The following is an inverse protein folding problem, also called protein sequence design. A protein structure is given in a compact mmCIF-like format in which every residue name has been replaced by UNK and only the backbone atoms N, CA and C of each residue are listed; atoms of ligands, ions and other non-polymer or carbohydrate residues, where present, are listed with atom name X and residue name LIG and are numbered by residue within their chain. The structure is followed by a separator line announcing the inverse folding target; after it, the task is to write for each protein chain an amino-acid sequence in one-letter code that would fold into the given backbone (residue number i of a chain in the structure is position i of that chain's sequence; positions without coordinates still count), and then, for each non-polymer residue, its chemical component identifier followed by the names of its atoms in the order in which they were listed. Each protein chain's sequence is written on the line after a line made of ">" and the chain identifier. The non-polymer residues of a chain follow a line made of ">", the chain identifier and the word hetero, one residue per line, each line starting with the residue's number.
data_IF_322608925946
#
_entry.id   IF_322608925946
#
_cell.length_a   1.000
_cell.length_b   1.000
_cell.length_c   1.000
_cell.angle_alpha   90.00
_cell.angle_beta   90.00
_cell.angle_gamma   90.00
#
_symmetry.space_group_name_H-M   'P 1'
#
loop_
_entity.id
_entity.type
_entity.pdbx_description
1 polymer ?
#
# COMPACT_ATOMS: atom_id res chain seq x y z
N UNK A 1 20.51 -20.22 -12.53
CA UNK A 1 21.98 -19.19 -12.90
C UNK A 1 23.27 -19.12 -12.03
N UNK A 2 24.25 -19.05 -12.44
CA UNK A 2 25.55 -19.41 -11.57
C UNK A 2 26.15 -17.28 -11.69
N UNK A 3 26.21 -17.31 -10.49
CA UNK A 3 26.45 -15.84 -9.97
C UNK A 3 28.24 -15.72 -9.68
N UNK A 4 28.85 -14.85 -9.86
CA UNK A 4 30.27 -14.46 -9.68
C UNK A 4 30.28 -14.68 -7.82
N UNK A 5 31.28 -14.42 -7.46
CA UNK A 5 31.23 -14.68 -5.75
C UNK A 5 31.47 -13.71 -5.28
N UNK A 6 31.87 -12.38 -5.77
CA UNK A 6 31.94 -10.82 -5.80
C UNK A 6 30.91 -10.40 -6.34
N UNK A 7 29.91 -11.07 -6.83
CA UNK A 7 28.28 -10.44 -7.18
C UNK A 7 27.26 -10.31 -6.30
N UNK A 8 26.83 -8.94 -5.63
CA UNK A 8 25.57 -9.06 -5.15
C UNK A 8 24.34 -8.72 -6.04
N UNK A 9 23.22 -9.04 -5.47
CA UNK A 9 21.67 -9.19 -6.02
C UNK A 9 21.09 -8.42 -5.23
N UNK A 10 19.69 -7.51 -5.68
CA UNK A 10 18.85 -6.87 -4.90
C UNK A 10 17.78 -7.09 -5.97
N UNK A 11 16.62 -6.27 -5.12
CA UNK A 11 15.17 -6.81 -5.92
C UNK A 11 14.47 -7.37 -5.07
N UNK A 12 13.49 -8.05 -6.06
CA UNK A 12 12.58 -9.06 -5.47
C UNK A 12 11.54 -8.75 -4.70
N UNK A 13 11.66 -7.49 -4.45
CA UNK A 13 10.15 -6.57 -3.58
C UNK A 13 10.71 -5.83 -2.64
N UNK A 14 9.95 -5.97 -1.22
CA UNK A 14 9.93 -5.71 0.06
C UNK A 14 9.81 -6.92 1.15
N UNK A 15 10.75 -7.46 1.71
CA UNK A 15 10.31 -8.37 2.81
C UNK A 15 11.30 -7.52 3.93
N UNK A 16 10.84 -7.78 5.05
CA UNK A 16 11.24 -7.64 6.77
C UNK A 16 12.29 -7.86 7.35
N UNK A 17 13.18 -8.38 6.60
CA UNK A 17 14.46 -9.43 7.14
C UNK A 17 15.65 -8.69 7.55
N UNK A 18 15.35 -7.50 7.30
CA UNK A 18 16.66 -6.54 6.85
C UNK A 18 17.83 -6.77 6.51
N UNK A 19 17.91 -7.53 5.55
CA UNK A 19 18.68 -7.98 4.47
C UNK A 19 18.19 -6.87 3.41
N UNK A 20 19.64 -6.56 2.42
CA UNK A 20 20.12 -5.92 1.84
C UNK A 20 20.44 -6.31 0.41
N UNK A 21 21.50 -7.31 0.65
CA UNK A 21 21.89 -8.16 -0.37
C UNK A 21 20.84 -9.32 -0.28
N UNK A 22 20.60 -10.04 -1.14
CA UNK A 22 19.81 -11.76 -1.37
C UNK A 22 20.69 -12.59 -1.70
N UNK A 23 22.02 -12.60 -1.82
CA UNK A 23 23.03 -13.86 -1.33
C UNK A 23 22.69 -14.48 -0.24
N UNK A 24 22.96 -15.28 -1.17
CA UNK A 24 22.38 -17.07 0.21
C UNK A 24 21.29 -16.60 0.95
N UNK A 25 20.30 -16.76 0.23
CA UNK A 25 18.90 -16.52 0.68
C UNK A 25 18.22 -17.09 0.08
N UNK A 26 17.27 -17.08 0.77
CA UNK A 26 15.67 -18.47 0.13
C UNK A 26 14.41 -17.41 0.60
N UNK A 27 13.70 -17.37 -0.53
CA UNK A 27 12.37 -16.44 -0.41
C UNK A 27 11.08 -17.29 -0.71
N UNK A 28 10.32 -17.34 -0.36
CA UNK A 28 9.06 -18.05 -0.90
C UNK A 28 8.06 -16.47 -0.98
N UNK A 29 8.14 -16.81 -2.44
CA UNK A 29 7.76 -15.13 -3.11
C UNK A 29 6.13 -15.29 -3.12
N UNK A 30 5.17 -15.15 -2.13
CA UNK A 30 3.71 -15.21 -2.01
C UNK A 30 3.22 -13.88 -1.41
N UNK A 31 2.47 -12.98 -2.04
CA UNK A 31 1.72 -11.82 -1.73
C UNK A 31 1.45 -11.61 0.18
N UNK A 32 1.95 -11.20 0.60
CA UNK A 32 1.35 -10.65 1.88
C UNK A 32 1.51 -9.47 2.74
N UNK A 33 0.60 -8.92 4.10
CA UNK A 33 0.51 -8.20 4.52
C UNK A 33 1.81 -7.73 4.41
N UNK A 34 3.09 -8.09 4.96
CA UNK A 34 4.38 -7.45 5.29
C UNK A 34 5.43 -7.43 4.19
N UNK A 35 4.71 -8.68 3.03
CA UNK A 35 5.84 -8.87 2.56
C UNK A 35 5.12 -8.55 0.68
N UNK A 36 6.07 -7.80 -0.20
CA UNK A 36 5.45 -7.81 -1.42
C UNK A 36 6.56 -8.93 -2.07
N UNK A 37 6.24 -9.27 -3.63
CA UNK A 37 7.38 -9.55 -3.93
C UNK A 37 6.56 -9.70 -5.22
N UNK A 38 8.03 -8.95 -5.85
CA UNK A 38 8.22 -8.53 -7.67
C UNK A 38 9.83 -8.93 -8.09
N UNK A 39 8.80 -10.33 -9.21
CA UNK A 39 10.11 -11.32 -9.45
C UNK A 39 10.96 -10.60 -10.48
N UNK A 40 11.47 -9.73 -10.40
CA UNK A 40 12.46 -8.93 -10.66
C UNK A 40 13.83 -8.39 -9.82
N UNK A 41 15.15 -8.94 -10.26
CA UNK A 41 16.08 -8.56 -9.35
C UNK A 41 16.91 -7.94 -10.66
N UNK A 42 18.18 -7.41 -9.45
CA UNK A 42 19.06 -6.11 -10.43
C UNK A 42 20.52 -6.58 -9.71
N UNK A 43 21.64 -6.89 -10.44
CA UNK A 43 22.72 -6.96 -10.02
C UNK A 43 24.09 -6.15 -10.25
N UNK A 44 25.18 -6.43 -9.18
CA UNK A 44 25.98 -5.41 -9.51
C UNK A 44 26.87 -5.44 -11.26
N UNK A 45 26.69 -6.62 -11.66
CA UNK A 45 27.11 -6.96 -12.97
C UNK A 45 26.88 -6.13 -14.07
N UNK A 46 25.46 -5.43 -13.81
CA UNK A 46 24.95 -4.29 -14.45
C UNK A 46 23.88 -5.43 -15.44
N UNK A 47 23.01 -6.16 -14.89
CA UNK A 47 22.26 -6.96 -15.59
C UNK A 47 21.05 -7.11 -14.32
N UNK A 48 19.82 -7.00 -15.57
CA UNK A 48 18.77 -7.13 -14.56
C UNK A 48 18.18 -8.82 -15.08
N UNK A 49 17.53 -9.38 -13.84
CA UNK A 49 16.18 -10.67 -14.48
C UNK A 49 15.15 -10.69 -14.39
N UNK A 50 14.41 -10.69 -14.94
CA UNK A 50 12.39 -10.57 -14.64
C UNK A 50 12.16 -12.38 -15.01
N UNK A 51 11.65 -12.87 -14.21
CA UNK A 51 11.04 -14.37 -13.95
C UNK A 51 9.77 -14.02 -14.38
N UNK A 52 8.90 -14.24 -15.47
CA UNK A 52 7.67 -13.33 -15.24
C UNK A 52 6.43 -14.73 -15.39
N UNK A 53 6.21 -14.58 -14.05
CA UNK A 53 5.42 -15.91 -13.94
C UNK A 53 4.33 -15.17 -12.59
N UNK A 54 3.50 -15.71 -12.66
CA UNK A 54 1.90 -15.00 -11.41
C UNK A 54 1.63 -15.73 -10.69
N UNK A 55 2.08 -17.43 -10.44
CA UNK A 55 2.31 -18.15 -9.47
C UNK A 55 2.97 -18.23 -8.35
N UNK A 56 2.99 -18.13 -7.23
CA UNK A 56 4.03 -18.74 -5.98
C UNK A 56 5.06 -19.56 -5.89
N UNK A 57 5.84 -18.41 -6.40
CA UNK A 57 7.84 -18.74 -6.58
C UNK A 57 8.67 -18.66 -5.13
N UNK A 58 9.01 -19.87 -5.82
CA UNK A 58 10.42 -19.78 -4.54
C UNK A 58 11.38 -19.43 -5.07
N UNK A 59 12.27 -18.41 -4.18
CA UNK A 59 13.97 -17.98 -5.24
C UNK A 59 14.67 -18.84 -4.08
N UNK A 60 15.80 -18.75 -4.50
CA UNK A 60 17.23 -19.40 -3.44
C UNK A 60 18.05 -19.41 -4.55
N UNK A 61 19.28 -18.81 -3.99
CA UNK A 61 20.87 -18.65 -4.10
C UNK A 61 21.58 -19.52 -2.90
N UNK A 62 22.12 -20.66 -3.17
CA UNK A 62 23.10 -21.28 -2.94
C UNK A 62 24.46 -21.14 -3.58
N UNK A 63 25.33 -22.36 -3.05
CA UNK A 63 26.48 -22.36 -3.48
C UNK A 63 26.72 -22.98 -5.16
N UNK A 64 25.87 -24.07 -5.26
CA UNK A 64 25.62 -24.40 -6.50
C UNK A 64 24.54 -23.89 -7.58
N UNK A 65 24.35 -22.56 -6.94
CA UNK A 65 23.46 -21.59 -8.47
C UNK A 65 22.26 -20.79 -7.56
N UNK A 66 21.63 -19.63 -8.43
CA UNK A 66 20.31 -19.30 -8.06
C UNK A 66 19.90 -19.76 -9.22
N UNK A 67 18.31 -20.04 -8.50
CA UNK A 67 17.12 -20.99 -8.79
C UNK A 67 15.71 -19.88 -8.42
N UNK A 68 15.05 -20.11 -9.87
CA UNK A 68 13.35 -19.81 -9.56
C UNK A 68 12.66 -20.86 -9.47
N UNK A 69 11.60 -21.51 -8.47
CA UNK A 69 10.65 -22.60 -8.83
C UNK A 69 9.47 -21.66 -8.40
N UNK A 70 8.57 -21.94 -9.47
CA UNK A 70 6.79 -21.75 -9.13
C UNK A 70 6.19 -23.15 -9.28
N UNK A 71 5.20 -22.58 -8.70
CA UNK A 71 4.08 -24.03 -8.85
C UNK A 71 3.37 -24.58 -9.90
N UNK A 72 2.71 -23.36 -10.42
CA UNK A 72 2.78 -23.82 -11.99
C UNK A 72 2.90 -22.68 -13.03
N UNK A 73 3.43 -23.50 -14.37
CA UNK A 73 3.49 -22.64 -15.25
C UNK A 73 3.45 -23.37 -16.46
N UNK A 74 2.91 -22.54 -17.53
CA UNK A 74 2.61 -23.34 -19.13
C UNK A 74 4.12 -23.50 -19.47
N UNK A 75 5.19 -22.65 -19.20
CA UNK A 75 6.34 -22.21 -19.88
C UNK A 75 7.36 -21.72 -18.92
N UNK A 76 8.46 -21.80 -19.36
CA UNK A 76 9.86 -20.94 -18.75
C UNK A 76 9.51 -19.64 -19.41
N UNK A 77 9.20 -18.44 -18.92
CA UNK A 77 9.54 -17.01 -19.53
C UNK A 77 10.33 -16.24 -18.26
N UNK A 78 11.29 -15.99 -18.58
CA UNK A 78 12.18 -15.10 -18.26
C UNK A 78 12.72 -13.87 -19.52
N UNK A 79 13.29 -12.62 -18.50
CA UNK A 79 13.93 -12.09 -19.32
C UNK A 79 15.46 -11.02 -18.43
N UNK A 80 16.20 -11.21 -19.12
CA UNK A 80 17.81 -10.54 -19.06
C UNK A 80 17.83 -9.16 -20.10
N UNK A 81 17.48 -8.01 -18.62
CA UNK A 81 18.00 -6.70 -19.11
C UNK A 81 19.46 -6.33 -18.96
N UNK A 82 19.99 -6.37 -19.95
CA UNK A 82 21.38 -6.10 -20.14
C UNK A 82 21.83 -4.59 -19.79
N UNK A 83 21.86 -3.69 -18.82
CA UNK A 83 21.77 -2.20 -18.29
C UNK A 83 23.25 -1.38 -18.43
N UNK A 84 23.87 -2.48 -18.06
CA UNK A 84 25.27 -1.79 -18.25
C UNK A 84 25.54 -1.71 -16.50
N UNK A 85 24.50 -0.70 -15.79
CA UNK A 85 24.75 -0.41 -14.38
C UNK A 85 23.08 -1.11 -14.14
N UNK A 86 22.60 -0.49 -12.86
CA UNK A 86 21.33 -1.07 -11.94
C UNK A 86 20.46 0.12 -12.62
N UNK A 87 20.57 1.01 -12.70
CA UNK A 87 19.64 1.87 -13.91
C UNK A 87 19.02 1.77 -14.62
N UNK A 88 20.07 1.17 -15.94
CA UNK A 88 20.21 0.70 -17.28
C UNK A 88 18.87 -0.58 -17.19
N UNK A 89 19.45 -1.28 -15.75
CA UNK A 89 18.38 -2.20 -15.59
C UNK A 89 17.06 -2.13 -15.54
N UNK A 90 17.12 -1.20 -14.51
CA UNK A 90 15.56 -1.05 -14.21
C UNK A 90 14.63 0.18 -15.58
N UNK A 91 15.62 0.23 -16.25
CA UNK A 91 15.23 1.50 -16.98
C UNK A 91 14.13 0.20 -18.24
N UNK A 92 15.25 -0.87 -18.46
CA UNK A 92 15.07 -2.05 -19.60
C UNK A 92 13.53 -3.22 -19.01
N UNK A 93 13.78 -2.96 -17.41
CA UNK A 93 12.20 -3.32 -16.57
C UNK A 93 10.99 -2.68 -17.24
N UNK A 94 11.25 -1.26 -16.85
CA UNK A 94 10.02 -0.24 -17.21
C UNK A 94 9.98 -0.06 -18.60
N UNK A 95 10.61 -0.18 -19.50
CA UNK A 95 10.22 -0.40 -20.72
C UNK A 95 9.86 -1.68 -21.50
N UNK A 96 9.76 -2.90 -20.79
CA UNK A 96 9.23 -3.77 -20.97
C UNK A 96 7.72 -4.10 -19.79
N UNK A 97 7.28 -3.41 -19.00
CA UNK A 97 6.90 -3.26 -18.04
C UNK A 97 5.73 -2.18 -17.96
N UNK A 98 6.42 -1.26 -18.58
CA UNK A 98 5.15 0.45 -18.25
C UNK A 98 6.02 1.09 -17.14
N UNK A 99 6.22 2.16 -18.14
CA UNK A 99 6.61 3.58 -16.98
C UNK A 99 5.64 4.47 -16.29
N UNK A 100 6.72 4.75 -14.94
CA UNK A 100 5.94 5.67 -14.24
C UNK A 100 5.43 6.50 -14.14
N UNK A 101 4.18 6.91 -13.63
CA UNK A 101 3.65 8.31 -14.44
C UNK A 101 4.16 9.45 -12.97
N UNK A 102 4.44 10.56 -13.61
CA UNK A 102 4.35 11.60 -12.23
C UNK A 102 3.34 11.64 -11.33
N UNK A 103 3.22 11.59 -10.13
CA UNK A 103 2.19 12.42 -9.45
C UNK A 103 2.35 13.54 -9.06
N UNK A 104 0.79 13.99 -8.27
CA UNK A 104 0.52 14.84 -8.40
C UNK A 104 1.24 15.75 -7.13
N UNK A 105 1.64 16.51 -6.96
CA UNK A 105 2.71 17.43 -5.89
C UNK A 105 2.33 17.35 -4.36
N UNK A 106 1.24 17.57 -4.43
CA UNK A 106 0.25 17.71 -2.91
C UNK A 106 0.32 16.50 -2.52
N UNK A 107 0.73 14.65 -3.23
CA UNK A 107 0.87 13.61 -2.73
C UNK A 107 2.55 13.50 -2.42
N UNK A 108 3.46 14.33 -2.39
CA UNK A 108 4.68 14.43 -1.78
C UNK A 108 4.75 15.03 -0.86
N UNK A 109 3.93 15.42 -0.12
CA UNK A 109 3.70 16.70 1.24
C UNK A 109 3.49 15.43 2.45
N UNK A 110 3.21 16.01 3.88
CA UNK A 110 2.70 15.30 5.00
C UNK A 110 1.52 14.71 4.54
N UNK A 111 1.11 13.66 5.00
CA UNK A 111 0.04 12.93 5.39
C UNK A 111 0.30 12.39 6.52
N UNK A 112 -1.38 13.30 7.14
CA UNK A 112 -1.89 12.34 8.42
C UNK A 112 -3.47 11.23 8.00
N UNK A 113 -2.84 9.81 8.80
CA UNK A 113 -3.24 8.87 9.01
C UNK A 113 -4.36 8.09 10.20
N UNK A 114 -5.05 7.81 10.85
CA UNK A 114 -5.11 6.88 11.36
C UNK A 114 -6.18 5.29 11.23
N UNK A 115 -6.21 4.24 11.39
CA UNK A 115 -7.10 3.61 11.55
C UNK A 115 -7.84 3.43 13.01
N UNK A 116 -8.80 4.44 13.03
CA UNK A 116 -9.56 5.28 11.95
C UNK A 116 -10.04 6.66 12.85
N UNK A 117 -10.41 7.76 12.01
CA UNK A 117 -11.66 8.42 11.73
C UNK A 117 -13.03 7.97 11.81
N UNK A 118 -13.92 8.28 12.99
CA UNK A 118 -15.15 7.62 13.47
C UNK A 118 -15.99 8.95 13.01
N UNK A 119 -15.85 9.64 12.26
CA UNK A 119 -17.03 10.41 12.28
C UNK A 119 -16.28 12.12 11.54
N UNK A 120 -17.16 12.34 10.43
CA UNK A 120 -16.84 13.56 9.53
C UNK A 120 -15.99 15.01 10.11
N UNK A 121 -16.84 14.87 11.27
CA UNK A 121 -15.84 15.98 12.33
C UNK A 121 -14.76 15.99 12.66
N UNK A 122 -14.47 14.40 13.46
CA UNK A 122 -13.68 14.01 13.94
C UNK A 122 -12.15 14.28 12.57
N UNK A 123 -12.94 13.85 11.19
CA UNK A 123 -11.98 13.97 10.09
C UNK A 123 -11.42 15.36 9.79
N UNK A 124 -12.20 16.27 9.50
CA UNK A 124 -12.18 17.80 9.38
C UNK A 124 -11.09 18.41 10.64
N UNK A 125 -11.83 18.13 11.85
CA UNK A 125 -11.24 18.86 12.54
C UNK A 125 -9.58 18.53 12.91
N UNK A 126 -9.09 17.30 12.61
CA UNK A 126 -7.76 16.85 12.11
C UNK A 126 -7.15 17.93 11.36
N UNK A 127 -7.42 18.42 10.25
CA UNK A 127 -7.03 19.13 9.15
C UNK A 127 -6.78 20.36 9.44
N UNK A 128 -7.95 21.15 10.11
CA UNK A 128 -8.47 22.57 10.63
C UNK A 128 -7.23 22.43 11.86
N UNK A 129 -7.05 21.95 13.16
CA UNK A 129 -5.82 21.79 14.11
C UNK A 129 -4.79 21.72 13.49
N UNK A 130 -4.11 20.83 12.28
CA UNK A 130 -2.68 21.84 11.90
C UNK A 130 -2.87 22.94 11.56
N UNK A 131 -3.62 23.12 10.37
CA UNK A 131 -3.85 24.75 10.38
C UNK A 131 -3.26 25.79 11.12
N UNK A 132 -4.39 25.41 12.15
CA UNK A 132 -4.31 26.33 13.22
C UNK A 132 -3.05 26.09 13.98
N UNK A 133 -2.49 25.23 14.33
CA UNK A 133 -0.92 25.37 15.03
C UNK A 133 0.33 25.57 13.76
N UNK A 134 -0.20 26.12 12.43
CA UNK A 134 0.71 26.39 11.57
C UNK A 134 1.58 25.16 11.06
N UNK A 135 1.10 23.72 11.44
CA UNK A 135 2.06 22.39 10.81
C UNK A 135 1.41 22.33 9.83
N UNK A 136 2.19 22.43 8.49
CA UNK A 136 1.84 21.58 7.12
C UNK A 136 1.35 20.82 7.14
N UNK A 137 0.02 20.25 6.12
CA UNK A 137 -0.28 18.94 5.79
C UNK A 137 -0.96 19.33 4.62
N UNK A 138 -0.46 18.02 3.70
CA UNK A 138 -1.85 18.36 2.27
C UNK A 138 -2.19 17.52 2.14
N UNK A 139 -2.32 15.75 3.02
CA UNK A 139 -3.14 14.75 2.80
C UNK A 139 -4.05 14.42 4.10
N UNK A 140 -5.17 13.71 4.03
CA UNK A 140 -5.39 12.91 5.17
C UNK A 140 -6.30 11.64 4.51
N UNK A 141 -6.28 10.62 5.30
CA UNK A 141 -6.84 9.54 4.89
C UNK A 141 -8.01 9.07 5.75
N UNK A 142 -9.34 8.88 4.96
CA UNK A 142 -10.27 8.04 5.76
C UNK A 142 -10.32 6.94 5.64
N UNK A 143 -10.01 6.30 6.38
CA UNK A 143 -10.16 4.75 6.41
C UNK A 143 -11.52 3.88 6.87
N UNK A 144 -11.69 2.58 7.04
CA UNK A 144 -12.75 1.99 6.45
C UNK A 144 -13.72 2.51 7.42
N UNK A 145 -14.68 1.74 7.56
CA UNK A 145 -16.15 1.46 8.26
C UNK A 145 -17.06 3.15 7.89
N UNK A 146 -16.72 3.88 7.36
CA UNK A 146 -17.74 5.00 7.01
C UNK A 146 -18.77 4.14 6.07
N UNK A 147 -19.07 3.17 5.30
CA UNK A 147 -19.88 2.35 4.98
C UNK A 147 -20.83 1.53 6.08
N UNK A 148 -20.53 1.79 7.50
CA UNK A 148 -21.14 1.35 8.19
C UNK A 148 -20.66 0.07 8.90
N UNK A 149 -21.94 -1.21 9.33
CA UNK A 149 -21.23 -2.31 9.86
C UNK A 149 -20.56 -3.61 8.54
N UNK A 150 -19.80 -4.48 9.18
CA UNK A 150 -19.34 -4.98 7.89
C UNK A 150 -19.55 -6.01 7.27
N UNK A 151 -21.42 -6.46 7.23
CA UNK A 151 -22.03 -6.41 6.23
C UNK A 151 -22.20 -5.87 5.31
N UNK A 152 -21.64 -4.88 5.22
CA UNK A 152 -21.87 -3.39 4.41
C UNK A 152 -20.27 -3.42 3.55
N UNK A 153 -19.53 -4.01 4.25
CA UNK A 153 -17.76 -4.11 3.99
C UNK A 153 -17.61 -3.71 2.62
N UNK A 154 -16.80 -2.56 1.90
CA UNK A 154 -16.97 -1.78 1.39
C UNK A 154 -17.54 -1.40 0.28
N UNK A 155 -18.56 -1.24 0.91
CA UNK A 155 -19.73 -0.76 0.21
C UNK A 155 -19.35 0.75 -0.95
N UNK A 156 -18.58 1.37 -0.66
CA UNK A 156 -18.17 2.25 -1.45
C UNK A 156 -19.17 3.83 -1.10
N UNK A 157 -19.98 3.39 -0.20
CA UNK A 157 -20.68 4.71 -0.28
C UNK A 157 -20.96 5.21 1.24
N UNK A 158 -21.04 6.32 1.64
CA UNK A 158 -21.65 6.57 2.86
C UNK A 158 -22.48 6.36 3.60
N UNK A 159 -22.55 5.22 4.40
CA UNK A 159 -23.73 4.85 5.07
C UNK A 159 -23.58 4.84 6.14
N UNK A 160 -22.49 5.03 6.98
CA UNK A 160 -22.12 5.43 8.63
C UNK A 160 -23.24 6.72 8.68
N UNK A 161 -23.57 6.80 9.74
CA UNK A 161 -24.78 7.81 10.13
C UNK A 161 -23.25 9.31 10.45
N UNK A 162 -22.30 8.80 11.12
CA UNK A 162 -21.11 9.39 11.75
C UNK A 162 -20.66 10.69 10.69
N UNK A 163 -20.92 10.03 9.15
CA UNK A 163 -20.60 10.87 7.76
C UNK A 163 -21.56 11.43 7.28
N UNK A 164 -22.35 12.31 8.18
CA UNK A 164 -24.48 12.82 7.24
C UNK A 164 -23.74 13.64 6.36
N UNK A 165 -22.74 14.64 5.69
CA UNK A 165 -22.47 14.75 4.45
C UNK A 165 -21.00 14.94 3.65
N UNK A 166 -20.64 13.76 3.21
CA UNK A 166 -19.48 13.66 2.81
C UNK A 166 -19.17 14.70 1.71
N UNK A 167 -20.06 14.95 1.28
CA UNK A 167 -19.86 16.64 -0.25
C UNK A 167 -19.09 17.15 0.33
N UNK A 168 -19.99 18.05 1.55
CA UNK A 168 -19.29 19.21 2.59
C UNK A 168 -18.04 19.07 3.12
N UNK A 169 -17.62 17.80 3.58
CA UNK A 169 -16.60 17.24 4.51
C UNK A 169 -15.43 17.45 3.04
N UNK A 170 -15.72 16.72 2.24
CA UNK A 170 -14.69 16.93 0.99
C UNK A 170 -14.15 18.38 0.74
N UNK A 171 -15.69 19.30 0.26
CA UNK A 171 -15.32 20.64 0.33
C UNK A 171 -14.21 21.21 0.96
N UNK A 172 -15.06 21.06 2.78
CA UNK A 172 -14.01 21.93 3.79
C UNK A 172 -12.72 21.09 3.84
N UNK A 173 -12.16 20.35 3.08
CA UNK A 173 -10.85 20.23 3.56
C UNK A 173 -10.05 20.57 2.29
N UNK A 174 -10.62 20.33 1.06
CA UNK A 174 -10.26 21.00 0.01
C UNK A 174 -10.06 22.73 0.32
N UNK A 175 -10.61 23.46 0.92
CA UNK A 175 -11.13 24.77 1.62
C UNK A 175 -9.71 25.02 1.93
N UNK A 176 -9.12 24.04 2.86
CA UNK A 176 -7.87 24.04 3.61
C UNK A 176 -6.46 23.81 2.89
N UNK A 177 -6.94 23.53 1.55
CA UNK A 177 -5.77 23.09 0.50
C UNK A 177 -5.18 21.83 0.93
N UNK A 178 -6.21 21.06 1.41
CA UNK A 178 -5.71 19.53 1.72
C UNK A 178 -6.28 18.73 0.62
N UNK A 179 -5.87 17.73 0.58
CA UNK A 179 -6.34 16.04 -0.10
C UNK A 179 -6.96 15.26 0.85
N UNK A 180 -8.14 14.42 0.18
CA UNK A 180 -8.22 12.90 0.82
C UNK A 180 -8.84 12.24 0.05
N UNK A 181 -7.92 11.08 0.26
CA UNK A 181 -7.76 9.79 -0.03
C UNK A 181 -8.73 8.68 1.05
N UNK A 182 -9.50 7.84 0.45
CA UNK A 182 -10.58 6.92 1.24
C UNK A 182 -9.68 5.35 1.18
N UNK A 183 -9.95 4.56 2.25
CA UNK A 183 -10.14 3.14 2.21
C UNK A 183 -11.02 2.28 1.10
N UNK A 184 -10.59 1.64 -0.03
CA UNK A 184 -11.24 0.45 -0.82
C UNK A 184 -10.46 -0.67 -0.89
N UNK A 185 -11.25 -1.48 -0.88
CA UNK A 185 -10.75 -2.96 -0.08
C UNK A 185 -10.86 -3.79 -1.70
N UNK A 186 -10.07 -4.94 -1.84
CA UNK A 186 -10.64 -5.89 -2.59
C UNK A 186 -11.57 -7.07 -2.70
N UNK A 187 -12.28 -6.74 -1.71
CA UNK A 187 -13.21 -7.86 -0.59
C UNK A 187 -14.66 -6.92 -0.26
N UNK A 188 -15.84 -7.88 -0.79
CA UNK A 188 -17.07 -6.94 -0.61
C UNK A 188 -17.90 -8.04 0.97
N UNK A 189 -18.73 -6.90 1.91
CA UNK A 189 -19.88 -7.79 2.27
C UNK A 189 -20.86 -8.19 1.72
N UNK A 190 -21.75 -9.24 2.08
CA UNK A 190 -23.01 -9.59 1.75
C UNK A 190 -24.50 -8.87 1.52
N UNK A 191 -24.20 -7.92 2.35
CA UNK A 191 -25.34 -6.98 1.54
C UNK A 191 -24.82 -6.11 0.67
N UNK A 192 -23.66 -5.58 0.31
CA UNK A 192 -23.25 -4.74 -0.47
C UNK A 192 -23.84 -4.86 -2.05
N UNK A 193 -24.36 -3.99 -2.98
CA UNK A 193 -24.35 -3.67 -4.01
C UNK A 193 -23.84 -4.40 -4.88
N UNK A 194 -22.03 -4.64 -4.60
CA UNK A 194 -21.02 -4.77 -5.76
C UNK A 194 -21.65 -6.54 -5.64
N UNK A 195 -21.30 -6.69 -4.26
CA UNK A 195 -21.37 -8.21 -3.57
C UNK A 195 -22.79 -8.88 -4.19
N UNK A 196 -23.60 -8.71 -4.01
CA UNK A 196 -25.23 -9.10 -4.66
C UNK A 196 -24.87 -8.87 -6.31
N UNK A 197 -24.55 -8.43 -7.28
CA UNK A 197 -23.93 -8.09 -8.42
C UNK A 197 -22.76 -9.47 -9.25
N UNK A 198 -22.21 -9.48 -8.21
CA UNK A 198 -20.82 -10.33 -8.58
C UNK A 198 -21.38 -11.70 -8.63
N UNK A 199 -21.91 -12.19 -7.20
CA UNK A 199 -22.06 -13.45 -6.48
C UNK A 199 -22.88 -14.75 -7.21
N UNK A 200 -24.03 -14.33 -8.15
CA UNK A 200 -24.43 -14.85 -8.66
C UNK A 200 -23.54 -15.21 -10.52
N UNK A 201 -22.69 -14.27 -10.64
CA UNK A 201 -21.99 -14.44 -12.00
C UNK A 201 -20.55 -15.40 -11.64
N UNK A 202 -20.61 -15.48 -10.22
CA UNK A 202 -19.42 -16.41 -9.68
C UNK A 202 -17.62 -15.91 -9.88
N UNK A 203 -17.96 -13.81 -9.92
CA UNK A 203 -16.95 -13.38 -9.78
C UNK A 203 -16.46 -12.88 -8.33
N UNK A 204 -17.07 -13.83 -7.04
CA UNK A 204 -16.58 -13.66 -5.70
C UNK A 204 -15.41 -14.91 -5.63
N UNK A 205 -14.75 -15.31 -4.54
CA UNK A 205 -13.70 -15.84 -4.51
C UNK A 205 -13.63 -16.32 -2.83
N UNK A 206 -14.29 -17.62 -2.32
CA UNK A 206 -15.07 -18.09 -1.62
C UNK A 206 -14.66 -18.44 -0.37
N UNK A 207 -13.50 -17.46 0.27
CA UNK A 207 -12.23 -17.77 1.62
C UNK A 207 -12.35 -16.74 2.55
N UNK A 208 -12.60 -16.44 3.67
CA UNK A 208 -12.51 -15.41 4.60
C UNK A 208 -11.25 -14.96 4.75
N UNK A 209 -11.79 -13.31 5.13
CA UNK A 209 -11.09 -12.26 4.86
C UNK A 209 -11.20 -11.52 6.71
N UNK A 210 -10.39 -10.49 6.87
CA UNK A 210 -9.85 -10.14 7.66
C UNK A 210 -11.22 -9.45 8.67
N UNK A 211 -12.24 -9.30 8.06
CA UNK A 211 -13.35 -8.67 8.50
C UNK A 211 -14.10 -10.14 9.39
N UNK A 212 -14.04 -11.10 10.24
CA UNK A 212 -14.46 -12.55 10.76
C UNK A 212 -15.93 -11.94 10.97
N UNK A 213 -16.51 -10.91 11.64
CA UNK A 213 -17.49 -10.81 12.55
C UNK A 213 -18.04 -9.95 11.22
N UNK A 214 -19.81 -9.92 11.21
CA UNK A 214 -20.41 -8.76 10.87
C UNK A 214 -20.69 -7.79 11.62
N UNK A 215 -20.31 -8.03 13.06
CA UNK A 215 -20.68 -6.87 14.43
C UNK A 215 -19.07 -6.30 14.32
N UNK A 216 -19.56 -4.88 14.74
CA UNK A 216 -17.86 -4.30 15.00
C UNK A 216 -17.37 -4.74 16.48
N UNK A 217 -17.24 -5.92 16.70
CA UNK A 217 -16.80 -6.55 17.77
C UNK A 217 -15.08 -6.88 17.67
N UNK A 218 -14.85 -7.05 18.56
CA UNK A 218 -13.32 -7.47 19.00
C UNK A 218 -13.23 -7.92 20.36
N UNK A 219 -13.10 -8.99 20.99
CA UNK A 219 -12.56 -10.20 19.71
C UNK A 219 -13.93 -10.66 18.52
N UNK A 220 -13.76 -11.11 17.49
CA UNK A 220 -14.55 -11.54 16.47
C UNK A 220 -15.79 -12.02 16.83
N UNK A 221 -17.17 -11.91 16.56
CA UNK A 221 -18.21 -12.72 17.21
C UNK A 221 -18.21 -13.93 16.05
N UNK A 222 -18.66 -15.31 16.50
CA UNK A 222 -18.24 -16.28 15.50
C UNK A 222 -19.99 -16.73 15.15
N UNK A 223 -20.76 -16.28 15.85
CA UNK A 223 -22.11 -16.32 15.56
C UNK A 223 -22.79 -15.27 14.41
N UNK A 224 -21.66 -14.11 14.10
CA UNK A 224 -22.50 -13.48 13.27
C UNK A 224 -21.34 -13.16 11.99
N UNK A 225 -20.68 -14.14 11.45
CA UNK A 225 -19.43 -14.60 10.58
C UNK A 225 -20.05 -12.77 9.11
N UNK A 226 -18.75 -12.41 8.64
CA UNK A 226 -19.53 -11.28 7.99
C UNK A 226 -19.40 -11.53 6.79
N UNK A 227 -19.07 -12.86 6.25
CA UNK A 227 -19.35 -13.38 4.73
C UNK A 227 -18.57 -12.23 3.88
N UNK A 228 -17.86 -11.59 4.32
CA UNK A 228 -16.96 -10.95 3.34
C UNK A 228 -16.04 -11.88 2.38
N UNK A 229 -16.25 -11.32 0.87
CA UNK A 229 -14.94 -12.38 0.15
C UNK A 229 -14.46 -11.33 -0.64
N UNK A 230 -13.36 -12.03 -1.54
CA UNK A 230 -12.28 -11.33 -2.46
C UNK A 230 -13.42 -11.16 -3.56
N UNK A 231 -13.15 -10.44 -4.60
CA UNK A 231 -13.48 -10.26 -6.04
C UNK A 231 -12.37 -11.51 -6.98
N UNK A 232 -12.85 -11.47 -7.75
CA UNK A 232 -12.06 -12.04 -9.14
C UNK A 232 -11.45 -10.65 -9.78
N UNK A 233 -10.57 -10.39 -9.48
CA UNK A 233 -9.78 -8.91 -10.19
C UNK A 233 -9.54 -9.27 -11.77
N UNK A 234 -9.39 -10.72 -12.11
CA UNK A 234 -8.82 -11.19 -13.27
C UNK A 234 -9.52 -11.41 -14.56
N UNK A 235 -10.91 -10.94 -13.90
CA UNK A 235 -12.48 -10.89 -15.12
C UNK A 235 -12.45 -9.67 -15.03
N UNK A 236 -12.44 -9.35 -16.27
CA UNK A 236 -12.70 -7.73 -16.88
C UNK A 236 -14.06 -7.45 -16.51
N UNK A 237 -15.29 -7.86 -16.57
CA UNK A 237 -16.47 -7.13 -16.30
C UNK A 237 -16.63 -7.24 -14.44
N UNK A 238 -15.55 -8.04 -13.74
CA UNK A 238 -15.82 -7.98 -12.48
C UNK A 238 -14.99 -6.68 -12.15
N UNK A 239 -14.12 -6.44 -12.69
CA UNK A 239 -13.43 -4.79 -12.48
C UNK A 239 -14.14 -3.65 -13.15
N UNK A 240 -14.89 -3.58 -14.30
CA UNK A 240 -16.64 -2.89 -14.85
C UNK A 240 -17.52 -2.40 -13.53
N UNK A 241 -17.53 -3.64 -12.86
CA UNK A 241 -18.72 -3.66 -11.28
C UNK A 241 -17.73 -2.59 -10.58
N UNK A 242 -16.95 -3.66 -10.35
CA UNK A 242 -16.33 -2.57 -9.25
C UNK A 242 -15.99 -0.99 -9.34
N UNK A 243 -15.60 -0.51 -10.55
CA UNK A 243 -15.37 0.62 -11.10
C UNK A 243 -17.06 1.49 -11.02
N UNK A 244 -17.72 1.03 -11.28
CA UNK A 244 -19.33 1.43 -11.71
C UNK A 244 -19.62 2.09 -10.17
N UNK A 245 -19.72 1.30 -9.21
CA UNK A 245 -19.90 1.85 -7.63
C UNK A 245 -18.89 2.66 -7.27
N UNK A 246 -17.28 2.60 -7.29
CA UNK A 246 -16.53 3.66 -6.96
C UNK A 246 -16.50 4.73 -7.69
N UNK A 247 -16.73 4.93 -8.84
CA UNK A 247 -17.53 6.05 -9.61
C UNK A 247 -18.21 6.99 -9.24
N UNK A 248 -19.57 5.99 -8.89
CA UNK A 248 -20.44 6.43 -8.06
C UNK A 248 -20.82 7.15 -7.09
N UNK A 249 -20.26 6.33 -5.72
CA UNK A 249 -20.43 6.65 -4.62
C UNK A 249 -19.23 7.74 -4.09
N UNK A 250 -18.20 7.28 -4.57
CA UNK A 250 -17.05 7.88 -4.10
C UNK A 250 -15.89 9.05 -5.08
N UNK A 251 -15.48 8.50 -6.42
CA UNK A 251 -15.32 9.70 -7.11
C UNK A 251 -16.35 10.92 -7.64
N UNK A 252 -17.80 10.49 -7.71
CA UNK A 252 -18.45 11.49 -7.95
C UNK A 252 -18.32 12.57 -7.12
N UNK A 253 -18.17 12.26 -5.93
CA UNK A 253 -18.23 13.26 -4.89
C UNK A 253 -16.63 14.14 -4.54
N UNK A 254 -15.61 13.64 -5.78
CA UNK A 254 -14.62 14.71 -5.62
C UNK A 254 -13.43 14.00 -4.84
N UNK A 255 -13.30 12.95 -4.12
CA UNK A 255 -12.62 12.37 -3.62
C UNK A 255 -11.10 12.51 -4.61
N UNK A 256 -9.98 12.41 -3.73
CA UNK A 256 -8.64 12.61 -4.89
C UNK A 256 -7.58 11.37 -4.88
N UNK A 257 -8.40 10.45 -4.30
CA UNK A 257 -6.90 8.98 -4.61
C UNK A 257 -7.78 7.97 -4.03
N UNK A 258 -6.80 6.80 -3.65
CA UNK A 258 -7.70 5.57 -3.18
C UNK A 258 -6.63 4.96 -2.61
N UNK A 259 -6.78 4.73 -1.07
CA UNK A 259 -6.44 3.67 -0.44
C UNK A 259 -7.01 2.28 -0.81
N UNK A 260 -5.95 1.67 -1.29
CA UNK A 260 -6.36 -0.12 -1.62
C UNK A 260 -5.99 -0.79 -0.74
N UNK A 261 -6.25 -1.16 0.23
CA UNK A 261 -5.90 -2.25 1.55
C UNK A 261 -6.10 -3.46 1.05
N UNK A 262 -5.78 -4.70 1.32
CA UNK A 262 -5.75 -6.19 1.72
C UNK A 262 -5.90 -6.39 0.00
N UNK A 263 -4.46 -6.04 -0.76
CA UNK A 263 -4.48 -6.11 -2.29
C UNK A 263 -3.81 -7.82 -2.53
N UNK A 264 -3.31 -8.30 -1.62
CA UNK A 264 -2.92 -9.73 -1.43
C UNK A 264 -3.43 -10.67 -2.55
N UNK A 265 -4.94 -11.05 -2.07
CA UNK A 265 -5.52 -10.63 -0.78
C UNK A 265 -5.18 -10.88 0.44
N UNK A 266 -6.15 -10.42 1.36
CA UNK A 266 -5.96 -11.13 2.66
C UNK A 266 -7.12 -11.96 2.99
N UNK A 267 -6.12 -12.58 3.86
CA UNK A 267 -6.53 -14.18 3.81
C UNK A 267 -6.92 -14.77 5.32
N UNK A 268 -7.53 -14.78 6.13
CA UNK A 268 -7.30 -15.65 7.56
C UNK A 268 -7.31 -16.92 7.53
N UNK A 269 -8.65 -17.97 6.94
CA UNK A 269 -8.42 -19.18 7.03
C UNK A 269 -8.38 -19.97 5.85
N UNK A 270 -7.25 -19.42 5.13
CA UNK A 270 -6.29 -19.89 4.08
C UNK A 270 -6.25 -21.22 3.86
N UNK A 271 -7.01 -22.38 3.13
CA UNK A 271 -6.73 -23.54 2.87
C UNK A 271 -5.92 -23.87 1.85
N UNK A 272 -4.87 -24.82 1.70
CA UNK A 272 -4.27 -25.57 0.67
C UNK A 272 -5.31 -25.48 -0.60
N UNK A 273 -6.75 -26.15 -0.31
CA UNK A 273 -7.55 -26.01 -1.57
C UNK A 273 -8.17 -24.88 -2.17
N UNK A 274 -8.11 -23.53 -1.14
CA UNK A 274 -8.50 -22.37 -1.37
C UNK A 274 -7.29 -21.82 -2.80
N UNK A 275 -5.88 -22.22 -2.69
CA UNK A 275 -5.19 -22.28 -3.91
C UNK A 275 -5.88 -22.65 -5.61
N UNK A 276 -6.64 -23.72 -5.16
CA UNK A 276 -7.27 -24.43 -6.44
C UNK A 276 -8.38 -24.02 -6.93
N UNK A 277 -9.51 -22.61 -6.49
CA UNK A 277 -10.54 -22.29 -6.72
C UNK A 277 -10.11 -21.79 -7.81
N UNK A 278 -11.30 -21.53 -9.21
CA UNK A 278 -11.47 -21.06 -9.98
C UNK A 278 -11.55 -19.36 -10.26
N UNK A 279 -10.48 -19.24 -11.15
CA UNK A 279 -10.45 -17.54 -11.43
C UNK A 279 -10.67 -17.62 -12.50
N UNK A 280 -10.91 -16.23 -13.42
CA UNK A 280 -11.10 -15.93 -14.93
C UNK A 280 -10.05 -16.25 -15.50
N UNK A 281 -8.59 -16.37 -15.29
CA UNK A 281 -7.46 -17.13 -16.11
C UNK A 281 -6.78 -18.06 -15.30
N UNK A 282 -7.65 -18.69 -14.43
CA UNK A 282 -7.15 -20.48 -14.80
C UNK A 282 -7.02 -20.89 -13.01
N UNK A 283 -6.60 -21.42 -12.48
CA UNK A 283 -6.44 -21.72 -10.79
C UNK A 283 -6.35 -20.34 -10.36
N UNK A 284 -6.45 -19.88 -9.17
CA UNK A 284 -5.94 -19.03 -8.23
C UNK A 284 -4.76 -19.39 -8.10
N UNK A 285 -3.60 -20.46 -8.02
CA UNK A 285 -2.94 -21.07 -7.60
C UNK A 285 -1.67 -20.22 -9.19
N UNK A 286 -2.27 -20.35 -9.85
CA UNK A 286 -1.31 -19.83 -11.32
C UNK A 286 -1.40 -18.95 -11.50
N UNK A 287 -2.39 -17.75 -10.37
CA UNK A 287 -2.31 -16.12 -10.71
C UNK A 287 -2.47 -15.58 -9.70
N UNK A 288 -2.05 -15.85 -8.55
CA UNK A 288 -2.45 -15.49 -7.09
C UNK A 288 -1.29 -13.97 -7.01
N UNK A 289 -0.06 -14.08 -7.37
CA UNK A 289 0.83 -13.03 -7.20
C UNK A 289 0.56 -11.89 -8.14
N UNK A 290 -0.04 -12.21 -8.92
CA UNK A 290 -0.45 -10.96 -9.84
C UNK A 290 -1.73 -9.92 -9.45
N UNK A 291 -2.34 -10.73 -8.09
CA UNK A 291 -4.17 -10.10 -7.98
C UNK A 291 -3.20 -8.44 -7.58
N UNK A 292 -2.62 -7.87 -6.92
CA UNK A 292 -2.22 -6.49 -6.81
C UNK A 292 -2.39 -5.71 -8.33
N UNK A 293 -1.25 -6.20 -8.96
CA UNK A 293 -1.36 -5.66 -10.38
C UNK A 293 -2.73 -5.43 -11.18
N UNK A 294 -3.39 -6.29 -10.82
CA UNK A 294 -5.00 -6.57 -11.82
C UNK A 294 -6.05 -6.12 -10.89
N UNK A 295 -5.64 -5.60 -9.84
CA UNK A 295 -6.77 -4.99 -8.91
C UNK A 295 -7.00 -3.34 -8.87
N UNK A 296 -5.25 -2.74 -8.87
CA UNK A 296 -4.84 -2.18 -8.89
C UNK A 296 -5.05 -1.00 -10.21
N UNK A 297 -4.83 -1.77 -11.43
CA UNK A 297 -5.08 -1.63 -12.84
C UNK A 297 -6.11 -1.51 -13.24
N UNK A 298 -7.07 -1.80 -12.77
CA UNK A 298 -8.50 -1.94 -12.90
C UNK A 298 -9.15 -0.63 -12.49
N UNK A 299 -8.64 -0.05 -11.23
CA UNK A 299 -9.14 1.21 -10.78
C UNK A 299 -8.57 1.99 -11.62
N UNK A 300 -7.10 2.16 -11.54
CA UNK A 300 -6.24 3.17 -12.44
C UNK A 300 -6.91 3.55 -14.16
N UNK A 301 -6.80 1.99 -14.45
CA UNK A 301 -7.58 2.43 -15.97
C UNK A 301 -8.66 2.85 -16.35
N UNK A 302 -9.91 2.85 -15.26
CA UNK A 302 -11.07 3.14 -15.22
C UNK A 302 -11.12 4.58 -15.04
N UNK A 303 -10.46 4.66 -13.78
CA UNK A 303 -10.12 6.35 -13.89
C UNK A 303 -10.09 7.20 -14.70
N UNK A 304 -9.15 6.56 -15.48
CA UNK A 304 -8.43 7.45 -16.77
C UNK A 304 -9.22 7.56 -17.70
N UNK A 305 -10.58 6.35 -17.73
CA UNK A 305 -11.12 6.53 -18.75
C UNK A 305 -12.08 7.40 -18.53
N UNK A 306 -12.56 7.65 -17.37
CA UNK A 306 -13.66 8.28 -16.80
C UNK A 306 -13.24 10.04 -16.94
N UNK A 307 -12.03 10.06 -16.66
CA UNK A 307 -11.65 11.84 -16.19
C UNK A 307 -9.70 11.71 -16.84
N UNK A 308 -9.28 12.91 -17.11
CA UNK A 308 -8.38 12.87 -17.78
C UNK A 308 -7.46 14.46 -16.83
N UNK A 309 -8.29 14.78 -16.43
CA UNK A 309 -8.12 16.19 -15.18
C UNK A 309 -7.36 15.80 -14.05
N UNK A 310 -7.28 14.59 -13.99
CA UNK A 310 -6.71 14.35 -12.48
C UNK A 310 -5.89 13.64 -12.59
N UNK A 311 -4.26 13.53 -12.32
CA UNK A 311 -3.31 12.25 -12.36
C UNK A 311 -4.22 11.29 -11.67
N UNK A 312 -4.22 10.19 -11.81
CA UNK A 312 -4.21 9.03 -10.58
C UNK A 312 -3.33 8.81 -9.12
N UNK A 313 -3.80 8.49 -8.69
CA UNK A 313 -3.16 8.47 -6.81
C UNK A 313 -3.35 7.37 -6.33
N UNK A 314 -2.94 5.86 -6.17
CA UNK A 314 -2.92 5.03 -5.34
C UNK A 314 -2.32 4.34 -4.30
N UNK A 315 -2.78 4.51 -2.82
CA UNK A 315 -1.76 3.87 -1.78
C UNK A 315 -2.08 2.42 -1.45
N UNK A 316 -1.26 1.77 -2.22
CA UNK A 316 -1.23 0.08 -2.09
C UNK A 316 -1.15 -0.91 -0.71
N UNK A 317 -1.66 -1.59 -0.35
CA UNK A 317 -0.56 -2.64 0.75
C UNK A 317 0.20 -3.42 -0.37
N UNK A 318 0.06 -3.87 -1.73
CA UNK A 318 0.40 -4.90 -1.71
C UNK A 318 1.00 -4.65 -3.54
N UNK A 319 2.15 -5.33 -4.10
CA UNK A 319 2.31 -4.68 -5.50
C UNK A 319 2.86 -6.22 -6.63
N UNK A 320 2.78 -5.93 -7.62
CA UNK A 320 3.48 -7.07 -8.27
C UNK A 320 4.08 -6.57 -9.26
N UNK A 321 5.12 -6.88 -10.83
CA UNK A 321 5.43 -6.37 -11.72
C UNK A 321 4.59 -5.89 -12.97
N UNK A 322 5.51 -4.18 -12.88
CA UNK A 322 4.35 -3.43 -13.90
C UNK A 322 3.43 -2.61 -13.19
N UNK A 323 3.43 -2.77 -11.84
CA UNK A 323 2.18 -2.17 -11.27
C UNK A 323 2.80 -0.51 -11.16
N UNK A 324 3.84 -0.04 -11.44
CA UNK A 324 4.42 1.10 -11.78
C UNK A 324 3.56 2.04 -12.52
N UNK A 325 3.52 1.92 -13.47
CA UNK A 325 2.37 2.30 -14.41
C UNK A 325 0.88 2.83 -13.76
N UNK A 326 0.84 1.98 -13.13
CA UNK A 326 -0.61 2.62 -12.26
C UNK A 326 -1.07 3.75 -11.45
N UNK A 327 -0.02 4.29 -11.45
CA UNK A 327 0.55 5.61 -10.71
C UNK A 327 -0.17 5.26 -9.05
N UNK A 328 0.74 3.62 -8.79
CA UNK A 328 0.83 2.96 -6.90
C UNK A 328 1.66 3.61 -6.48
N UNK A 329 1.73 4.06 -5.34
CA UNK A 329 2.49 3.96 -3.67
C UNK A 329 2.16 2.73 -3.06
N UNK A 330 2.96 2.64 -2.83
CA UNK A 330 3.37 0.45 -2.06
C UNK A 330 3.55 1.45 -0.71
N UNK A 331 2.93 0.97 0.56
CA UNK A 331 3.53 0.72 1.95
C UNK A 331 4.22 -0.64 2.68
N UNK A 332 4.49 -0.53 3.64
CA UNK A 332 5.49 -1.79 3.97
C UNK A 332 4.48 -3.02 5.09
N UNK A 333 3.21 -2.45 4.74
CA UNK A 333 2.32 -3.17 5.63
C UNK A 333 1.92 -2.74 6.89
N UNK A 334 0.95 -3.56 7.64
CA UNK A 334 0.79 -3.77 9.70
C UNK A 334 1.94 -4.03 10.20
N UNK A 335 3.26 -3.48 10.15
CA UNK A 335 4.71 -3.38 11.05
C UNK A 335 4.85 -2.76 12.02
N UNK A 336 5.30 -3.88 12.99
CA UNK A 336 5.25 -3.32 14.46
C UNK A 336 6.06 -2.29 14.95
N UNK A 337 5.89 -1.35 15.90
CA UNK A 337 6.19 -0.35 16.52
C UNK A 337 7.80 -0.87 17.26
N UNK A 338 8.95 -1.26 16.38
CA UNK A 338 9.99 -1.17 17.14
C UNK A 338 11.09 -1.24 16.40
N UNK A 339 12.11 -0.37 17.43
CA UNK A 339 13.54 -0.59 16.36
C UNK A 339 13.82 -1.56 14.92
N UNK A 340 13.20 -2.59 15.50
CA UNK A 340 13.77 -3.43 14.47
C UNK A 340 13.26 -3.44 13.47
N UNK A 341 11.73 -2.83 13.78
CA UNK A 341 10.95 -2.76 12.56
C UNK A 341 11.48 -1.67 11.97
N UNK A 342 12.14 -0.43 12.27
CA UNK A 342 12.61 0.67 11.95
C UNK A 342 13.97 0.30 11.11
N UNK A 343 14.69 -0.33 11.22
CA UNK A 343 15.68 -0.76 10.40
C UNK A 343 15.60 -1.75 9.76
N UNK A 344 14.35 -2.77 9.66
CA UNK A 344 14.42 -3.45 8.59
C UNK A 344 13.65 -2.80 7.09
N UNK A 345 12.96 -1.55 7.48
CA UNK A 345 12.56 -0.80 6.58
C UNK A 345 13.26 -0.35 5.51
N UNK A 346 15.14 0.16 6.29
CA UNK A 346 15.60 0.54 5.42
C UNK A 346 16.15 -0.20 3.79
N UNK A 347 16.29 -1.59 4.01
CA UNK A 347 16.49 -2.35 2.81
C UNK A 347 15.22 -2.86 2.46
N UNK A 348 14.02 -2.53 2.86
CA UNK A 348 12.89 -3.22 2.22
C UNK A 348 12.46 -2.62 1.08
N UNK A 349 12.70 -1.12 1.48
CA UNK A 349 12.58 -0.17 0.69
C UNK A 349 13.20 0.35 -0.30
N UNK A 350 14.63 0.34 -0.48
CA UNK A 350 15.12 -0.26 -1.08
C UNK A 350 15.28 -1.14 -2.45
N UNK A 351 14.91 -2.49 -2.03
CA UNK A 351 14.88 -3.73 -2.40
C UNK A 351 13.81 -3.34 -3.45
N UNK A 352 12.53 -2.51 -2.86
CA UNK A 352 11.25 -2.87 -3.55
C UNK A 352 11.70 -1.71 -4.51
N UNK A 353 12.59 -0.67 -4.87
CA UNK A 353 12.96 0.50 -5.48
C UNK A 353 13.49 -0.30 -6.59
N UNK A 354 14.54 -0.67 -6.42
CA UNK A 354 15.52 -1.97 -6.86
C UNK A 354 14.65 -3.09 -7.85
N UNK A 355 13.30 -3.27 -7.38
CA UNK A 355 12.13 -3.60 -7.95
C UNK A 355 11.55 -3.29 -9.35
N UNK A 356 12.62 -2.18 -9.72
CA UNK A 356 11.72 -1.35 -11.03
C UNK A 356 10.42 -0.03 -10.75
N UNK A 357 9.78 -0.07 -9.21
CA UNK A 357 8.85 0.32 -8.41
C UNK A 357 9.07 1.11 -7.70
N UNK A 358 9.12 2.83 -7.79
CA UNK A 358 10.00 3.87 -7.60
C UNK A 358 9.36 4.29 -5.70
N UNK A 359 8.23 3.98 -5.86
CA UNK A 359 7.08 5.23 -4.62
C UNK A 359 6.99 3.86 -3.93
N UNK A 360 7.32 4.43 -2.74
CA UNK A 360 7.61 3.28 -1.35
C UNK A 360 7.44 4.25 -0.23
N UNK A 361 6.55 3.77 0.64
CA UNK A 361 6.70 4.59 2.47
C UNK A 361 6.33 3.30 3.50
N UNK A 362 6.25 3.45 4.64
CA UNK A 362 6.08 3.03 5.68
C UNK A 362 5.01 3.35 6.25
N UNK A 363 4.25 3.10 7.45
CA UNK A 363 3.87 3.51 8.68
C UNK A 363 4.88 4.25 9.57
N UNK A 364 4.67 5.35 9.39
CA UNK A 364 5.13 5.96 10.36
C UNK A 364 4.95 6.13 12.10
N UNK A 365 5.87 5.31 12.75
CA UNK A 365 6.23 4.98 14.13
C UNK A 365 5.29 3.20 14.00
N UNK A 366 5.26 2.71 13.09
CA UNK A 366 4.89 1.38 13.44
C UNK A 366 3.33 1.32 13.27
N UNK A 367 2.63 -0.09 12.64
CA UNK A 367 1.25 0.18 12.48
C UNK A 367 0.64 -0.28 14.08
N UNK A 368 1.23 -1.13 14.65
CA UNK A 368 0.96 -2.05 15.87
C UNK A 368 2.25 -0.99 17.01
N UNK A 369 1.26 -0.11 18.00
CA UNK A 369 2.28 0.09 18.79
C UNK A 369 1.59 -0.64 20.22
N UNK A 370 1.39 -1.81 20.60
CA UNK A 370 0.48 -2.38 22.13
C UNK A 370 2.30 -2.62 23.03
N UNK A 371 3.37 -2.46 22.31
CA UNK A 371 4.43 -2.73 23.31
C UNK A 371 4.92 -1.54 24.21
N UNK A 372 4.48 -0.29 23.67
CA UNK A 372 4.83 0.76 24.13
C UNK A 372 3.44 1.39 24.84
N UNK A 373 2.31 0.75 25.37
CA UNK A 373 1.22 0.93 26.45
C UNK A 373 1.17 0.76 27.67
N UNK A 374 1.04 1.62 28.38
CA UNK A 374 0.28 1.29 29.90
C UNK A 374 -0.89 1.06 30.22
N UNK A 375 -1.78 2.26 28.75
CA UNK A 375 -3.28 2.16 29.17
C UNK A 375 -3.84 2.03 28.24
N UNK A 376 -4.84 2.41 27.65
CA UNK A 376 -5.85 2.48 26.31
C UNK A 376 -4.94 3.61 25.79
N UNK A 377 -4.73 3.55 24.56
CA UNK A 377 -4.42 4.29 23.47
C UNK A 377 -3.63 5.50 24.03
N UNK A 378 -1.84 4.98 25.07
CA UNK A 378 -1.30 6.12 25.79
C UNK A 378 0.43 5.82 25.06
N UNK A 379 0.20 5.06 24.56
CA UNK A 379 1.86 5.32 23.71
C UNK A 379 2.41 6.41 23.35
N UNK A 380 1.57 7.13 22.87
CA UNK A 380 1.97 8.54 22.56
C UNK A 380 2.86 9.04 23.30
N UNK A 381 2.44 9.04 24.89
CA UNK A 381 3.01 9.56 25.59
C UNK A 381 4.37 8.97 26.57
N UNK A 382 4.43 7.49 25.79
CA UNK A 382 5.41 6.93 26.58
C UNK A 382 6.72 7.40 25.63
N UNK A 383 7.82 7.66 26.76
CA UNK A 383 9.14 8.48 26.56
C UNK A 383 10.01 7.45 24.72
N UNK A 384 9.94 6.18 25.17
CA UNK A 384 10.61 5.30 24.40
C UNK A 384 9.58 5.32 22.77
N UNK A 385 8.46 5.54 22.76
CA UNK A 385 7.81 5.61 21.74
C UNK A 385 8.05 6.29 20.73
N UNK A 386 8.12 7.79 21.83
CA UNK A 386 7.80 9.53 21.41
C UNK A 386 9.37 9.47 20.45
N UNK A 387 10.33 9.01 21.18
CA UNK A 387 11.68 8.65 20.21
C UNK A 387 11.81 8.23 19.39
N UNK A 388 11.11 6.89 19.09
CA UNK A 388 10.91 5.67 17.98
C UNK A 388 10.26 6.58 16.87
N UNK A 389 9.83 7.16 17.12
CA UNK A 389 8.28 7.62 16.48
C UNK A 389 9.54 8.78 16.08
N UNK A 390 9.78 9.61 16.23
CA UNK A 390 10.43 10.89 15.92
C UNK A 390 11.56 10.43 15.39
N UNK A 391 12.13 9.56 15.26
CA UNK A 391 13.33 8.55 14.18
C UNK A 391 12.67 8.00 13.24
N UNK A 392 11.53 7.44 13.28
CA UNK A 392 10.81 6.98 12.22
C UNK A 392 10.45 7.86 11.23
N UNK A 393 9.77 9.14 11.96
CA UNK A 393 9.29 10.61 11.05
C UNK A 393 10.66 11.05 10.05
N UNK A 394 11.87 11.05 11.11
CA UNK A 394 12.93 11.52 9.80
C UNK A 394 13.63 10.49 9.07
N UNK A 395 13.28 9.40 8.97
CA UNK A 395 13.57 8.49 7.74
C UNK A 395 12.09 8.91 6.83
N UNK A 396 11.07 8.61 7.79
CA UNK A 396 9.95 9.18 6.33
C UNK A 396 10.10 10.51 5.93
N UNK A 397 10.45 11.64 6.20
CA UNK A 397 10.84 12.69 5.82
C UNK A 397 11.57 12.39 4.26
N UNK A 398 12.03 11.35 3.83
CA UNK A 398 13.28 11.12 3.21
C UNK A 398 12.30 9.83 1.89
N UNK A 399 11.41 9.14 2.55
CA UNK A 399 10.64 8.48 1.61
C UNK A 399 9.72 8.78 0.60
N UNK A 400 9.48 8.43 -0.60
CA UNK A 400 8.46 8.85 -1.68
C UNK A 400 7.24 9.34 -0.97
N UNK A 401 6.65 8.90 -0.17
CA UNK A 401 4.99 9.06 0.60
C UNK A 401 5.47 9.09 2.49
N UNK A 402 5.66 10.53 2.56
CA UNK A 402 5.17 11.17 4.35
C UNK A 402 4.16 10.87 4.93
N UNK A 403 3.92 9.65 5.26
CA UNK A 403 2.65 9.17 6.25
C UNK A 403 2.48 8.61 7.39
N UNK A 404 1.90 9.94 8.32
CA UNK A 404 1.67 8.84 9.59
C UNK A 404 0.71 8.18 9.60
N UNK A 405 0.78 7.10 10.45
CA UNK A 405 -0.47 6.05 10.19
C UNK A 405 -0.32 4.64 11.61
N UNK A 406 -1.29 4.37 11.92
CA UNK A 406 -1.22 3.11 12.54
C UNK A 406 -2.47 3.32 13.14
N UNK A 407 -2.88 1.74 14.60
CA UNK A 407 -4.25 1.52 14.92
C UNK A 407 -3.59 2.02 16.77
N UNK A 408 -4.33 2.17 17.56
CA UNK A 408 -4.49 2.23 18.83
C UNK A 408 -3.72 3.37 19.62
N UNK A 409 -2.95 3.73 18.68
CA UNK A 409 -2.45 5.59 19.13
C UNK A 409 -2.80 6.07 18.53
N UNK A 410 -3.29 7.49 19.12
CA UNK A 410 -2.97 8.71 18.23
C UNK A 410 -2.13 9.40 17.81
N UNK A 411 -1.36 9.41 16.37
CA UNK A 411 -0.30 10.18 16.03
C UNK A 411 -0.06 11.77 15.31
N UNK A 412 -1.58 12.18 15.46
CA UNK A 412 -1.53 13.50 15.52
C UNK A 412 -0.64 14.28 16.12
N UNK A 413 0.51 15.29 15.04
CA UNK A 413 1.60 15.93 16.38
C UNK A 413 1.08 16.62 17.72
N UNK A 414 -0.45 16.99 17.98
CA UNK A 414 -0.49 17.49 19.43
C UNK A 414 -1.25 16.77 19.89
N UNK A 415 -0.96 15.40 19.59
CA UNK A 415 -0.83 14.52 20.91
C UNK A 415 -0.09 13.98 21.41
N UNK A 416 1.00 14.24 21.03
CA UNK A 416 2.66 14.39 21.82
C UNK A 416 3.00 15.63 22.33
N UNK A 417 2.16 16.59 22.41
CA UNK A 417 2.62 17.90 23.48
C UNK A 417 1.99 18.52 22.49
N UNK A 418 2.54 19.82 23.33
CA UNK A 418 2.35 21.69 22.68
C UNK A 418 3.53 22.46 22.18
N UNK A 419 3.51 22.97 21.05
CA UNK A 419 4.73 24.05 20.75
C UNK A 419 5.72 24.72 21.44
N UNK A 420 6.60 24.18 21.75
CA UNK A 420 7.60 24.65 22.96
C UNK A 420 7.81 23.03 23.21
N UNK A 421 7.50 22.57 23.61
CA UNK A 421 8.02 21.01 24.03
C UNK A 421 8.57 19.88 23.36
N UNK A 422 9.53 19.70 24.07
CA UNK A 422 11.27 19.10 22.92
C UNK A 422 10.32 17.96 21.70
N UNK A 423 9.51 17.18 22.51
CA UNK A 423 8.75 15.64 21.13
C UNK A 423 8.20 16.85 20.11
N UNK A 424 7.10 17.67 20.38
CA UNK A 424 6.19 18.21 19.31
C UNK A 424 7.11 19.36 18.46
N UNK A 425 8.47 19.95 19.46
CA UNK A 425 8.66 20.96 18.41
C UNK A 425 9.96 20.05 17.24
N UNK A 426 10.15 18.37 17.65
CA UNK A 426 11.04 18.06 16.79
C UNK A 426 10.17 17.77 15.68
N UNK A 427 8.91 16.77 15.54
CA UNK A 427 8.04 16.40 15.18
C UNK A 427 7.63 17.76 13.93
N UNK A 428 7.25 18.86 14.15
CA UNK A 428 6.87 19.64 13.58
C UNK A 428 8.45 20.42 12.66
N UNK A 429 9.37 20.43 13.34
CA UNK A 429 10.74 20.49 12.21
C UNK A 429 10.87 19.71 10.91
N UNK A 430 10.88 18.34 11.72
CA UNK A 430 10.75 16.96 10.49
C UNK A 430 9.88 17.40 9.40
N UNK A 431 8.69 17.82 9.73
CA UNK A 431 7.66 17.82 8.90
C UNK A 431 7.89 19.05 7.69
N UNK A 432 8.44 20.20 8.63
CA UNK A 432 9.15 21.50 7.91
C UNK A 432 10.35 21.05 6.67
N UNK A 433 11.00 20.35 7.40
CA UNK A 433 12.20 19.83 6.69
C UNK A 433 11.54 19.19 5.09
N UNK A 434 10.65 18.38 5.29
CA UNK A 434 10.16 17.55 4.11
C UNK A 434 9.49 18.73 3.19
N UNK A 435 8.87 19.55 3.62
CA UNK A 435 8.55 20.55 2.88
C UNK A 435 9.51 21.60 1.82
N UNK A 436 10.72 21.65 2.65
CA UNK A 436 12.01 22.04 2.45
C UNK A 436 12.32 21.38 1.11
N UNK A 437 12.17 20.18 1.36
CA UNK A 437 12.95 19.22 0.13
C UNK A 437 12.04 18.87 -0.68
N UNK A 438 10.58 19.81 -0.78
CA UNK A 438 9.83 19.09 -1.70
C UNK A 438 9.97 19.37 -3.34
N UNK A 439 10.84 20.63 -3.10
CA UNK A 439 11.74 20.68 -4.95
C UNK A 439 12.34 19.48 -5.24
N UNK A 440 12.96 19.10 -4.25
CA UNK A 440 14.32 18.22 -4.40
C UNK A 440 13.99 17.10 -4.77
N UNK A 441 12.62 16.27 -4.22
CA UNK A 441 11.73 15.60 -3.98
C UNK A 441 10.59 15.50 -5.14
N UNK A 442 10.38 16.32 -5.61
CA UNK A 442 9.58 16.40 -7.29
C UNK A 442 10.31 16.42 -7.99
N UNK A 443 11.72 17.15 -7.68
CA UNK A 443 12.59 17.08 -9.29
C UNK A 443 12.92 15.67 -9.48
N UNK A 444 13.04 14.69 -8.55
CA UNK A 444 13.16 13.53 -8.11
C UNK A 444 12.36 12.63 -9.01
N UNK A 445 10.87 13.03 -8.57
CA UNK A 445 9.71 12.03 -9.29
C UNK A 445 9.98 12.42 -10.80
N UNK A 446 10.42 13.34 -11.53
CA UNK A 446 10.37 14.08 -12.40
C UNK A 446 11.37 12.99 -13.33
N UNK A 447 12.74 12.75 -12.28
CA UNK A 447 14.07 11.94 -13.20
C UNK A 447 13.52 10.52 -13.16
N UNK A 448 12.45 10.01 -12.30
CA UNK A 448 11.56 8.93 -12.74
C UNK A 448 10.96 8.67 -13.08
N UNK A 449 10.14 9.49 -13.82
CA UNK A 449 8.98 9.42 -14.82
C UNK A 449 10.09 9.54 -16.27
N UNK A 450 11.12 10.40 -16.40
CA UNK A 450 11.59 10.75 -17.74
C UNK A 450 12.91 10.00 -17.91
N UNK A 451 13.96 9.26 -16.78
CA UNK A 451 15.02 8.94 -17.05
C UNK A 451 14.92 7.28 -16.63
N UNK A 452 13.32 6.75 -16.48
CA UNK A 452 13.32 5.59 -15.83
C UNK A 452 14.55 5.31 -13.81
N UNK A 453 14.74 6.09 -13.69
CA UNK A 453 15.39 6.04 -12.28
C UNK A 453 14.70 5.47 -11.16
N UNK A 454 15.51 5.54 -10.01
CA UNK A 454 14.73 5.11 -8.97
C UNK A 454 14.28 6.48 -8.00
N UNK A 455 14.04 6.18 -7.31
CA UNK A 455 13.92 7.50 -6.08
C UNK A 455 14.40 7.51 -5.03
#
# INVERSE_FOLDING_TARGET
>A
FTLDKDEAIYGLGQQQRGNLSLRNTRLNMVQGNTDDYVPFLVSTKGYGLFWDNYSPTQFEDKAEGMSFRSDVGDCIDYYLMFGKNIDGSIAGMRDLTGQAPMFPLWTFGYWQSKERYKSQDELVGVVNKYREQKVPIDGIIQDWQYWGNNYLWNAMDFLNTEFPNPKKMIEDIHHQNAHLIISIWSSFGPETKQYREMKPKGMLMPFGTWPQSGLESWPPNREYPSGVEPYDPYNPEARDIYWKYLQKGLFSLGIDGWWMDSTEPDHLDFKPSDFDLKTYLGSFRKVRNAYPLMTVGGVAEHQRKASSDKRVFILTRSAFAGQQRYGANTWSGDVNSSWQSLRNQIPAGLNFSMSAIPYWNTDIGGFFAGAYKRGWNDANKNPSFQELYVRWLQFGAFTPMMRSHGTDVPREIYNFGKKGETIYDAIAKVINLRYSLLPYIYSGAWTVTNNHSTM
#
